data_IF_810764972644
#
_entry.id   IF_810764972644
#
_cell.length_a   1.000
_cell.length_b   1.000
_cell.length_c   1.000
_cell.angle_alpha   90.00
_cell.angle_beta   90.00
_cell.angle_gamma   90.00
#
_symmetry.space_group_name_H-M   'P 1'
#
loop_
_entity.id
_entity.type
_entity.pdbx_description
1 polymer ?
#
# COMPACT_ATOMS: atom_id res chain seq x y z
N UNK A 1 28.94 14.26 -5.42
CA UNK A 1 28.33 12.73 -4.72
C UNK A 1 27.42 12.14 -4.87
N UNK A 2 27.22 10.82 -5.48
CA UNK A 2 26.14 10.27 -6.14
C UNK A 2 25.05 10.74 -4.94
N UNK A 3 23.96 10.92 -5.26
CA UNK A 3 22.43 11.18 -4.81
C UNK A 3 21.86 9.95 -4.21
N UNK A 4 21.55 10.02 -2.72
CA UNK A 4 20.98 9.15 -2.05
C UNK A 4 19.63 9.03 -2.09
N UNK A 5 18.56 8.22 -2.59
CA UNK A 5 17.00 8.22 -2.25
C UNK A 5 16.38 7.26 -1.33
N UNK A 6 15.50 7.95 -0.72
CA UNK A 6 14.47 6.96 -0.21
C UNK A 6 13.47 6.54 -0.61
N UNK A 7 13.12 5.28 -0.15
CA UNK A 7 11.96 4.56 -0.49
C UNK A 7 11.50 4.13 0.63
N UNK A 8 10.07 4.46 0.33
CA UNK A 8 8.88 3.72 1.26
C UNK A 8 8.51 2.17 0.27
N UNK A 9 8.69 1.30 0.58
CA UNK A 9 8.08 0.06 -0.43
C UNK A 9 7.03 -0.26 0.19
N UNK A 10 5.68 0.24 0.23
CA UNK A 10 4.57 0.66 0.80
C UNK A 10 3.98 -1.20 0.34
N UNK A 11 2.82 -1.87 0.86
CA UNK A 11 2.29 -2.42 1.02
C UNK A 11 1.48 -2.46 -0.58
N UNK A 12 0.81 -1.30 -0.35
CA UNK A 12 -0.35 -1.06 -1.83
C UNK A 12 0.41 0.45 -2.21
N UNK A 13 0.69 1.33 -1.82
CA UNK A 13 1.70 2.29 -2.53
C UNK A 13 2.81 2.51 -1.75
N UNK A 14 3.85 2.94 -3.10
CA UNK A 14 5.18 3.04 -3.06
C UNK A 14 5.68 4.67 -2.79
N UNK A 15 6.59 5.23 -2.42
CA UNK A 15 6.97 6.61 -2.46
C UNK A 15 8.49 6.83 -2.39
N UNK A 16 9.21 7.73 -3.06
CA UNK A 16 10.27 7.94 -3.38
C UNK A 16 10.58 9.78 -3.16
N UNK A 17 12.18 9.77 -1.99
CA UNK A 17 12.65 11.05 -1.58
C UNK A 17 13.93 11.38 -2.00
N UNK A 18 13.93 12.72 -1.68
CA UNK A 18 15.62 12.74 -1.91
C UNK A 18 15.81 13.99 -1.58
N UNK A 19 17.08 14.29 -0.79
CA UNK A 19 17.38 15.42 -0.06
C UNK A 19 17.67 16.19 -1.02
N UNK A 20 16.76 17.87 -0.81
CA UNK A 20 17.09 18.86 -1.49
C UNK A 20 17.76 19.78 -0.16
N UNK A 21 18.89 20.03 -0.42
CA UNK A 21 19.26 20.66 0.79
C UNK A 21 19.06 20.06 1.94
N UNK A 22 18.82 20.67 2.82
CA UNK A 22 18.36 20.10 4.58
C UNK A 22 17.27 19.68 4.88
N UNK A 23 16.32 19.83 3.48
CA UNK A 23 14.83 19.71 3.77
C UNK A 23 14.93 18.01 2.65
N UNK A 24 13.89 16.97 2.96
CA UNK A 24 13.56 15.85 2.82
C UNK A 24 12.10 16.67 1.89
N UNK A 25 12.12 15.94 0.65
CA UNK A 25 11.19 16.32 -0.62
C UNK A 25 10.72 15.02 -1.10
N UNK A 26 9.54 14.58 -1.12
CA UNK A 26 8.95 13.61 -1.80
C UNK A 26 8.69 14.01 -3.60
N UNK A 27 9.09 13.14 -4.33
CA UNK A 27 8.95 13.30 -5.77
C UNK A 27 7.71 13.14 -6.35
N UNK A 28 7.27 13.70 -7.20
CA UNK A 28 5.87 13.06 -8.06
C UNK A 28 6.06 12.36 -8.93
N UNK A 29 5.24 11.50 -9.40
CA UNK A 29 5.98 10.52 -9.97
C UNK A 29 5.23 11.28 -11.64
N UNK A 30 5.08 10.25 -12.74
CA UNK A 30 5.12 10.65 -14.32
C UNK A 30 3.79 11.09 -14.46
N UNK A 31 2.71 10.95 -13.03
CA UNK A 31 1.51 11.03 -13.21
C UNK A 31 1.15 12.48 -12.70
N UNK A 32 1.94 12.18 -11.72
CA UNK A 32 1.42 14.12 -10.94
C UNK A 32 1.57 13.49 -9.32
N UNK A 33 1.41 12.47 -9.16
CA UNK A 33 0.97 11.73 -8.02
C UNK A 33 2.21 11.12 -7.38
N UNK A 34 2.52 11.80 -5.62
CA UNK A 34 3.29 11.78 -4.73
C UNK A 34 3.73 10.22 -3.76
N UNK A 35 2.77 9.40 -5.02
CA UNK A 35 2.57 7.89 -4.43
C UNK A 35 2.14 7.28 -5.77
N UNK A 36 2.45 6.08 -5.73
CA UNK A 36 2.31 4.97 -6.71
C UNK A 36 2.51 3.80 -6.31
N UNK A 37 1.39 3.50 -6.69
CA UNK A 37 0.73 1.70 -6.54
C UNK A 37 1.73 1.16 -6.57
N UNK A 38 1.98 0.22 -5.27
CA UNK A 38 2.92 -1.39 -5.18
C UNK A 38 2.02 -2.48 -6.16
N UNK A 39 1.57 -2.46 -7.03
CA UNK A 39 1.61 -3.49 -8.47
C UNK A 39 2.04 -3.14 -9.91
N UNK A 40 2.10 -4.72 -10.04
CA UNK A 40 2.35 -5.42 -11.51
C UNK A 40 1.87 -6.18 -12.16
N UNK A 41 1.88 -5.66 -13.43
CA UNK A 41 0.63 -6.37 -14.14
C UNK A 41 1.42 -7.06 -15.92
N UNK A 42 1.42 -7.93 -15.91
CA UNK A 42 1.63 -8.45 -16.88
C UNK A 42 0.26 -8.80 -18.30
N UNK A 43 0.71 -7.77 -19.38
CA UNK A 43 -0.16 -8.18 -20.69
C UNK A 43 -0.37 -8.98 -21.37
N UNK A 44 -1.28 -9.42 -21.97
CA UNK A 44 -0.87 -10.90 -23.22
C UNK A 44 -0.06 -10.35 -23.98
N UNK A 45 0.45 -9.45 -24.56
CA UNK A 45 1.64 -8.82 -25.31
C UNK A 45 3.15 -9.18 -25.01
N UNK A 46 3.04 -9.77 -23.46
CA UNK A 46 4.18 -9.78 -22.50
C UNK A 46 4.88 -8.56 -22.02
N UNK A 47 4.02 -7.35 -22.20
CA UNK A 47 4.44 -5.92 -21.62
C UNK A 47 4.44 -6.18 -20.34
N UNK A 48 5.72 -5.29 -19.33
CA UNK A 48 5.01 -5.03 -17.85
C UNK A 48 5.39 -3.82 -17.95
N UNK A 49 3.81 -3.77 -16.61
CA UNK A 49 2.97 -1.89 -16.50
C UNK A 49 3.68 -2.28 -14.86
N UNK A 50 3.74 -1.37 -14.25
CA UNK A 50 4.15 -0.83 -13.15
C UNK A 50 3.22 0.25 -12.73
N UNK A 51 2.93 0.46 -11.49
CA UNK A 51 2.11 1.04 -11.13
C UNK A 51 0.98 2.02 -11.48
N UNK A 52 -0.04 2.79 -11.59
CA UNK A 52 -1.11 2.99 -12.13
C UNK A 52 -1.71 2.15 -13.68
N UNK A 53 -0.83 2.14 -14.45
CA UNK A 53 -1.25 1.46 -15.27
C UNK A 53 -1.27 0.11 -15.05
N UNK A 54 -0.66 -0.43 -14.09
CA UNK A 54 -0.91 -2.02 -13.55
C UNK A 54 -2.28 -1.83 -13.12
N UNK A 55 -2.47 -1.07 -11.90
CA UNK A 55 -3.89 -1.04 -11.27
C UNK A 55 -5.30 -0.79 -12.15
N UNK A 56 -4.93 -0.15 -13.59
CA UNK A 56 -5.96 0.02 -14.41
C UNK A 56 -6.77 -0.93 -15.08
N UNK A 57 -5.73 -1.93 -15.06
CA UNK A 57 -5.93 -3.46 -15.26
C UNK A 57 -6.75 -4.64 -14.63
N UNK A 58 -6.77 -4.25 -13.34
CA UNK A 58 -6.34 -5.05 -12.17
C UNK A 58 -7.78 -5.75 -12.29
N UNK A 59 -9.09 -5.40 -13.08
CA UNK A 59 -9.98 -5.93 -12.65
C UNK A 59 -10.30 -6.84 -14.22
N UNK A 60 -9.40 -6.39 -15.08
CA UNK A 60 -9.85 -6.51 -16.66
C UNK A 60 -8.37 -8.00 -16.60
N UNK A 61 -7.80 -7.84 -16.18
CA UNK A 61 -6.85 -8.51 -15.97
C UNK A 61 -6.09 -9.70 -14.29
N UNK A 62 -7.32 -9.57 -14.01
CA UNK A 62 -6.80 -9.80 -12.34
C UNK A 62 -5.78 -10.99 -11.88
N UNK A 63 -5.82 -12.01 -12.73
CA UNK A 63 -4.96 -13.37 -12.62
C UNK A 63 -3.05 -12.90 -13.27
N UNK A 64 -2.92 -11.82 -13.98
CA UNK A 64 -1.91 -11.37 -14.22
C UNK A 64 -1.46 -9.99 -13.95
N UNK A 65 -2.34 -9.74 -12.63
CA UNK A 65 -1.90 -7.98 -11.80
C UNK A 65 -1.84 -8.47 -10.36
N UNK A 66 -0.26 -8.34 -10.09
CA UNK A 66 0.08 -8.31 -8.82
C UNK A 66 0.08 -7.20 -8.32
N UNK A 67 -0.49 -7.81 -6.42
CA UNK A 67 -0.48 -6.52 -5.49
C UNK A 67 0.04 -7.28 -4.13
N UNK A 68 0.18 -6.28 -3.34
CA UNK A 68 0.38 -6.87 -2.14
C UNK A 68 1.13 -7.66 -1.98
N UNK A 69 2.28 -7.60 -2.57
CA UNK A 69 3.63 -8.79 -2.83
C UNK A 69 4.61 -8.40 -1.78
N UNK A 70 4.59 -7.36 -1.16
CA UNK A 70 5.28 -7.23 0.41
C UNK A 70 5.02 -8.15 1.60
N UNK A 71 3.66 -9.06 1.26
CA UNK A 71 2.96 -9.82 2.09
C UNK A 71 4.18 -11.22 1.99
N UNK A 72 4.27 -11.56 1.08
CA UNK A 72 4.96 -12.82 0.33
C UNK A 72 6.18 -12.85 0.40
N UNK A 73 6.96 -11.53 0.76
CA UNK A 73 8.71 -11.38 0.52
C UNK A 73 9.39 -11.82 1.82
N UNK A 74 9.88 -13.26 1.44
CA UNK A 74 11.10 -13.55 2.39
C UNK A 74 9.96 -14.67 3.37
N UNK A 75 8.95 -15.09 2.59
CA UNK A 75 7.88 -15.88 3.13
C UNK A 75 7.92 -17.65 2.90
N UNK A 76 7.88 -18.42 3.93
CA UNK A 76 8.09 -19.73 3.19
C UNK A 76 6.55 -19.85 2.62
N UNK A 77 6.09 -20.69 1.51
CA UNK A 77 4.93 -21.38 0.85
C UNK A 77 3.82 -22.13 1.88
N UNK A 78 4.40 -22.78 2.89
CA UNK A 78 3.40 -23.17 3.78
C UNK A 78 3.71 -22.67 5.18
N UNK A 79 3.52 -21.29 5.48
CA UNK A 79 3.55 -20.13 6.27
C UNK A 79 1.88 -19.90 6.26
N UNK A 80 1.23 -19.82 7.39
CA UNK A 80 -0.30 -19.86 7.50
C UNK A 80 -0.67 -18.61 7.42
N UNK A 81 0.05 -17.15 6.95
CA UNK A 81 -0.46 -16.26 5.74
C UNK A 81 -0.35 -15.77 4.82
N UNK A 82 0.47 -16.61 4.52
CA UNK A 82 0.39 -17.32 3.01
C UNK A 82 -0.40 -18.09 2.50
N UNK A 83 -1.27 -18.64 3.29
CA UNK A 83 -2.66 -19.92 2.89
C UNK A 83 -3.53 -18.81 3.20
N UNK A 84 -3.35 -18.16 3.75
CA UNK A 84 -4.62 -16.90 3.86
C UNK A 84 -4.31 -15.70 2.77
N UNK A 85 -3.32 -15.42 2.12
CA UNK A 85 -3.02 -14.81 0.78
C UNK A 85 -3.71 -15.07 -0.41
N UNK A 86 -3.24 -16.82 -0.58
CA UNK A 86 -3.93 -17.82 -1.25
C UNK A 86 -5.72 -17.58 -1.70
N UNK A 87 -6.30 -17.08 -0.50
CA UNK A 87 -7.77 -17.48 -0.66
C UNK A 87 -8.04 -15.79 -0.93
N UNK A 88 -7.22 -14.78 -0.55
CA UNK A 88 -7.38 -13.55 -0.89
C UNK A 88 -7.00 -12.79 -2.42
N UNK A 89 -6.21 -13.62 -2.72
CA UNK A 89 -5.73 -12.78 -4.20
C UNK A 89 -6.19 -13.69 -5.18
N UNK A 90 -6.23 -12.68 -6.62
CA UNK A 90 -6.83 -13.61 -7.60
C UNK A 90 -5.34 -14.12 -8.57
N UNK A 91 -4.46 -13.85 -8.21
CA UNK A 91 -2.93 -13.99 -8.95
C UNK A 91 -3.00 -15.94 -7.90
N UNK A 92 -1.46 -16.90 -8.96
CA UNK A 92 -1.33 -18.05 -8.49
C UNK A 92 -0.49 -17.41 -7.65
N UNK A 93 -0.30 -18.18 -6.19
CA UNK A 93 0.43 -18.40 -5.63
C UNK A 93 1.22 -20.16 -5.83
N UNK A 94 2.45 -20.11 -6.23
CA UNK A 94 3.23 -21.00 -5.82
C UNK A 94 4.33 -21.53 -5.14
N UNK A 95 4.93 -22.66 -5.06
CA UNK A 95 6.19 -23.40 -3.96
C UNK A 95 7.63 -23.48 -4.91
N UNK A 96 8.41 -22.26 -4.62
CA UNK A 96 9.76 -22.11 -5.03
C UNK A 96 10.40 -23.58 -5.02
N UNK A 97 11.27 -24.00 -5.22
CA UNK A 97 12.54 -25.02 -4.82
C UNK A 97 12.91 -24.76 -3.64
N UNK A 98 13.16 -23.89 -3.15
CA UNK A 98 13.96 -23.54 -1.60
C UNK A 98 12.41 -23.61 -0.75
N UNK A 99 11.58 -23.19 -1.53
CA UNK A 99 10.50 -23.62 -0.52
C UNK A 99 9.77 -22.44 0.04
N UNK A 100 10.26 -21.07 -0.52
CA UNK A 100 9.13 -20.06 -0.42
C UNK A 100 8.28 -19.80 -1.55
N UNK A 101 7.28 -19.06 -1.19
CA UNK A 101 6.21 -18.54 -1.50
C UNK A 101 6.58 -17.47 -2.77
N UNK A 102 6.34 -18.17 -4.36
CA UNK A 102 6.32 -17.00 -5.28
C UNK A 102 5.14 -17.15 -5.86
N UNK A 103 5.38 -16.42 -7.00
CA UNK A 103 4.18 -15.92 -7.76
C UNK A 103 4.14 -16.32 -9.00
N UNK A 104 3.22 -17.04 -10.00
CA UNK A 104 3.31 -17.50 -11.29
C UNK A 104 2.56 -16.18 -11.81
N UNK A 105 3.29 -15.63 -13.31
CA UNK A 105 2.31 -15.23 -14.40
C UNK A 105 2.46 -15.19 -15.79
N UNK A 106 1.51 -15.57 -16.41
CA UNK A 106 1.98 -16.04 -17.42
C UNK A 106 3.01 -17.31 -17.84
N UNK A 107 2.52 -18.20 -17.26
CA UNK A 107 3.46 -19.46 -17.00
C UNK A 107 5.03 -19.10 -16.68
N UNK A 108 5.51 -18.15 -15.94
CA UNK A 108 6.39 -17.67 -15.50
C UNK A 108 6.13 -17.08 -14.20
N UNK A 109 7.24 -17.74 -13.41
CA UNK A 109 7.38 -17.84 -11.74
C UNK A 109 8.29 -16.80 -11.32
N UNK A 110 7.42 -16.01 -10.49
CA UNK A 110 8.48 -14.96 -10.07
C UNK A 110 8.82 -14.93 -8.68
N UNK A 111 9.99 -14.42 -7.64
CA UNK A 111 9.66 -14.23 -6.56
C UNK A 111 9.07 -12.95 -5.85
N UNK A 112 9.01 -13.04 -5.15
CA UNK A 112 8.79 -11.60 -4.42
C UNK A 112 9.44 -10.22 -4.41
N UNK A 113 10.82 -10.83 -4.22
CA UNK A 113 11.68 -9.96 -4.59
C UNK A 113 11.70 -9.24 -5.79
N UNK A 114 11.59 -10.09 -6.76
CA UNK A 114 11.72 -9.58 -8.59
C UNK A 114 10.81 -8.93 -8.50
N UNK A 115 8.91 -9.44 -7.91
CA UNK A 115 8.10 -8.22 -8.46
C UNK A 115 8.60 -6.90 -7.71
N UNK A 116 8.65 -7.17 -6.25
CA UNK A 116 9.66 -5.84 -5.35
C UNK A 116 10.26 -5.21 -6.26
N UNK A 117 11.34 -5.51 -7.15
CA UNK A 117 12.19 -5.17 -7.68
C UNK A 117 11.94 -3.67 -9.15
N UNK A 118 11.06 -4.62 -9.73
CA UNK A 118 10.27 -4.19 -10.25
C UNK A 118 9.46 -2.30 -9.97
N UNK A 119 8.73 -2.44 -8.88
CA UNK A 119 8.11 -1.30 -8.20
C UNK A 119 9.61 -0.31 -8.15
N UNK A 120 10.28 -0.94 -7.31
CA UNK A 120 11.81 -0.06 -7.07
C UNK A 120 12.22 0.73 -8.17
N UNK A 121 12.42 -0.09 -9.39
CA UNK A 121 13.10 0.40 -10.73
C UNK A 121 12.26 1.53 -11.06
N UNK A 122 10.91 1.29 -10.72
CA UNK A 122 9.77 2.36 -11.16
C UNK A 122 10.25 3.90 -10.22
N UNK A 123 10.15 3.75 -8.47
CA UNK A 123 10.54 4.96 -7.82
C UNK A 123 12.03 5.11 -8.15
N UNK A 124 13.06 4.08 -8.63
CA UNK A 124 14.64 4.89 -9.13
C UNK A 124 14.48 5.53 -10.79
N UNK A 125 13.65 5.26 -11.58
CA UNK A 125 13.16 5.83 -12.71
C UNK A 125 12.24 7.16 -12.50
N UNK A 126 11.29 7.34 -11.41
CA UNK A 126 11.18 8.38 -11.00
C UNK A 126 11.75 9.68 -10.26
N UNK A 127 12.92 9.10 -9.54
CA UNK A 127 14.37 9.91 -9.37
C UNK A 127 15.01 10.33 -10.36
N UNK A 128 15.87 9.60 -10.96
CA UNK A 128 16.32 9.90 -12.28
C UNK A 128 15.79 10.87 -12.75
N UNK A 129 14.57 10.44 -13.61
CA UNK A 129 13.54 11.80 -14.06
C UNK A 129 13.32 13.14 -13.24
N UNK A 130 13.83 12.84 -12.01
CA UNK A 130 12.82 14.42 -11.54
C UNK A 130 14.69 15.22 -11.25
N UNK A 131 15.37 14.13 -11.05
CA UNK A 131 17.17 14.88 -10.76
C UNK A 131 17.57 15.26 -11.54
N UNK A 132 17.55 14.22 -13.19
CA UNK A 132 18.11 14.88 -14.20
C UNK A 132 19.72 13.69 -14.21
N UNK A 133 19.73 12.75 -13.36
CA UNK A 133 21.34 12.27 -13.14
C UNK A 133 20.34 10.92 -12.99
N UNK A 134 21.64 10.09 -13.31
CA UNK A 134 21.27 8.83 -12.11
C UNK A 134 21.73 8.33 -11.00
N UNK A 135 20.56 7.46 -10.81
CA UNK A 135 20.52 6.93 -9.20
C UNK A 135 21.28 5.64 -8.58
N UNK A 136 22.10 5.47 -7.94
CA UNK A 136 22.62 4.06 -7.99
C UNK A 136 22.46 3.91 -5.82
N UNK A 137 21.76 4.65 -5.28
CA UNK A 137 21.97 3.97 -3.51
C UNK A 137 20.78 4.67 -3.29
N UNK A 138 20.27 3.70 -2.08
CA UNK A 138 18.71 3.75 -1.67
C UNK A 138 19.00 3.84 -0.34
N UNK A 139 18.34 4.06 0.48
CA UNK A 139 17.50 4.10 1.57
C UNK A 139 15.95 2.97 1.68
N UNK A 140 15.67 2.07 2.07
CA UNK A 140 14.97 1.46 1.72
C UNK A 140 14.03 0.89 3.34
N UNK A 141 12.62 1.30 3.87
CA UNK A 141 12.03 1.17 4.71
C UNK A 141 11.54 -0.17 4.86
N UNK A 142 11.19 -0.87 5.82
CA UNK A 142 10.51 -1.97 5.98
C UNK A 142 9.34 -1.47 7.38
N UNK A 143 8.85 -2.33 7.61
CA UNK A 143 7.79 -2.80 8.84
C UNK A 143 8.86 -3.17 9.95
N UNK A 144 8.50 -3.07 11.39
CA UNK A 144 9.57 -2.89 12.15
C UNK A 144 9.22 -4.45 12.81
N UNK A 145 8.38 -5.29 12.13
CA UNK A 145 8.28 -6.91 12.61
C UNK A 145 9.05 -8.18 11.89
N UNK A 146 9.50 -7.07 10.48
CA UNK A 146 10.43 -7.57 9.58
C UNK A 146 11.00 -8.88 10.04
N UNK A 147 11.46 -10.00 9.88
CA UNK A 147 12.51 -10.53 10.24
C UNK A 147 13.80 -10.88 9.73
N UNK A 148 14.98 -11.13 9.49
CA UNK A 148 16.09 -10.76 8.58
C UNK A 148 15.84 -11.66 7.57
N UNK A 149 14.96 -12.48 7.43
CA UNK A 149 14.81 -13.35 5.91
C UNK A 149 14.42 -12.41 4.63
N UNK A 150 13.04 -11.51 5.85
CA UNK A 150 12.33 -10.32 4.77
C UNK A 150 13.22 -9.51 4.85
N UNK A 151 13.91 -8.59 5.39
CA UNK A 151 14.89 -8.08 5.25
C UNK A 151 15.98 -7.93 4.52
N UNK A 152 16.56 -9.46 4.19
CA UNK A 152 17.66 -9.31 3.10
C UNK A 152 16.74 -9.35 1.76
N UNK A 153 15.49 -10.23 2.02
CA UNK A 153 14.61 -10.40 0.27
C UNK A 153 14.47 -9.17 -0.07
N UNK A 154 14.07 -7.91 0.85
CA UNK A 154 14.22 -6.04 0.28
C UNK A 154 15.12 -6.38 0.00
N UNK A 155 16.04 -6.25 0.58
CA UNK A 155 17.78 -5.68 0.21
C UNK A 155 17.82 -5.94 -0.87
N UNK A 156 17.68 -7.76 -1.58
CA UNK A 156 18.11 -7.84 -2.66
C UNK A 156 17.17 -7.69 -4.15
N UNK A 157 16.03 -7.08 -3.45
CA UNK A 157 15.09 -6.55 -4.68
C UNK A 157 15.17 -5.22 -5.00
N UNK A 158 16.46 -4.40 -3.74
CA UNK A 158 16.62 -3.44 -4.11
C UNK A 158 17.93 -3.44 -5.35
N UNK A 159 19.06 -4.83 -4.87
CA UNK A 159 20.02 -4.81 -5.65
C UNK A 159 19.26 -5.41 -7.05
N UNK A 160 18.41 -5.80 -7.23
CA UNK A 160 17.89 -6.80 -8.58
C UNK A 160 17.55 -5.26 -9.25
N UNK A 161 16.97 -4.09 -8.09
CA UNK A 161 16.54 -2.83 -8.99
C UNK A 161 17.92 -2.19 -9.98
N UNK A 162 19.55 -2.62 -9.45
CA UNK A 162 20.25 -1.94 -9.07
C UNK A 162 20.50 -0.69 -8.73
N UNK A 163 20.26 -0.83 -7.36
CA UNK A 163 20.33 0.01 -6.07
C UNK A 163 21.55 -0.29 -5.18
N UNK A 164 22.06 0.01 -5.01
CA UNK A 164 23.08 -0.33 -3.51
C UNK A 164 21.75 0.31 -2.59
N UNK A 165 21.45 -0.72 -1.82
CA UNK A 165 20.91 -0.72 -0.34
C UNK A 165 21.77 -0.25 0.79
N UNK A 166 21.90 1.35 1.00
CA UNK A 166 22.75 1.47 2.28
C UNK A 166 22.23 1.23 3.58
N UNK A 167 21.02 0.85 3.82
CA UNK A 167 20.24 1.24 5.20
C UNK A 167 19.02 0.45 4.35
N UNK A 168 18.77 -0.63 5.61
CA UNK A 168 17.02 -0.79 5.86
C UNK A 168 16.66 -0.01 7.05
N UNK A 169 15.77 0.45 7.02
CA UNK A 169 15.18 1.11 8.08
C UNK A 169 13.36 0.79 8.61
N UNK A 170 13.36 0.64 9.31
CA UNK A 170 11.87 0.46 10.13
C UNK A 170 11.10 1.67 9.96
N UNK A 171 9.64 1.00 9.55
CA UNK A 171 8.60 2.37 8.80
C UNK A 171 8.70 2.94 9.77
N UNK A 172 7.73 3.17 11.29
CA UNK A 172 7.49 3.81 12.39
C UNK A 172 9.27 4.60 13.02
N UNK A 173 10.17 4.12 12.71
CA UNK A 173 11.09 5.11 12.66
C UNK A 173 11.46 6.42 12.36
N UNK A 174 11.15 5.68 10.19
CA UNK A 174 11.25 6.41 9.15
C UNK A 174 10.35 7.77 9.43
N UNK A 175 8.88 7.28 10.02
CA UNK A 175 7.90 8.42 10.55
C UNK A 175 8.04 8.86 11.65
N UNK A 176 8.87 8.66 12.39
CA UNK A 176 9.08 9.66 13.59
C UNK A 176 9.99 10.39 13.65
N UNK A 177 11.03 10.48 12.62
CA UNK A 177 11.75 10.87 11.98
C UNK A 177 12.03 12.15 11.14
N UNK A 178 10.69 11.41 9.92
CA UNK A 178 9.88 12.70 9.16
C UNK A 178 9.03 13.64 9.96
N UNK A 179 8.30 13.61 10.78
CA UNK A 179 7.90 14.20 11.71
C UNK A 179 8.62 15.39 12.91
N UNK A 180 9.71 14.81 12.62
CA UNK A 180 11.00 15.80 13.50
C UNK A 180 11.19 15.33 15.09
N UNK A 181 11.21 13.94 15.41
CA UNK A 181 10.84 13.68 16.83
C UNK A 181 12.50 13.45 17.30
N UNK A 182 13.13 13.41 16.47
CA UNK A 182 14.88 13.39 16.42
C UNK A 182 15.28 14.88 17.17
N UNK A 183 14.81 15.85 17.06
CA UNK A 183 15.36 16.62 17.68
C UNK A 183 14.67 17.52 19.11
N UNK A 184 13.24 16.86 19.17
CA UNK A 184 12.42 16.46 20.97
C UNK A 184 13.73 15.50 22.18
N UNK A 185 13.52 15.98 22.88
CA UNK A 185 13.97 15.61 24.15
C UNK A 185 13.41 13.83 24.15
N UNK A 186 13.79 13.02 25.11
CA UNK A 186 13.50 11.65 25.53
C UNK A 186 12.15 11.72 25.44
N UNK A 187 11.09 10.49 25.22
CA UNK A 187 9.84 9.92 25.69
C UNK A 187 9.95 8.95 25.29
N UNK A 188 8.44 8.23 25.28
CA UNK A 188 8.09 7.40 24.51
C UNK A 188 6.67 7.78 23.50
N UNK A 189 6.77 7.43 21.97
CA UNK A 189 5.47 7.64 21.19
C UNK A 189 5.36 6.49 20.53
N UNK A 190 3.92 6.41 20.04
CA UNK A 190 3.37 5.50 19.32
C UNK A 190 2.84 6.02 17.97
N UNK A 191 3.63 5.21 17.20
CA UNK A 191 3.51 5.29 15.89
C UNK A 191 2.07 4.43 15.77
N UNK A 192 0.90 5.19 14.59
CA UNK A 192 -0.29 4.15 14.21
C UNK A 192 -0.60 4.77 12.66
N UNK A 193 0.08 3.18 12.29
CA UNK A 193 0.10 3.30 10.74
C UNK A 193 -1.24 2.50 10.11
N UNK A 194 -2.02 3.46 9.52
CA UNK A 194 -3.14 2.78 9.01
C UNK A 194 -2.85 2.89 7.23
N UNK A 195 -2.00 1.81 7.16
CA UNK A 195 -2.02 2.09 5.45
C UNK A 195 -3.31 1.78 4.36
N UNK A 196 -2.75 1.08 3.14
CA UNK A 196 -3.56 0.88 2.03
C UNK A 196 -3.94 -0.50 2.45
N UNK A 197 -3.20 -1.70 2.79
CA UNK A 197 -3.39 -2.63 2.79
C UNK A 197 -2.99 -3.17 4.43
N UNK A 198 -2.46 -2.92 5.21
CA UNK A 198 -1.78 -2.89 6.56
C UNK A 198 -1.92 -2.21 7.64
N UNK A 199 -2.81 -2.27 8.86
CA UNK A 199 -2.79 -1.87 9.71
C UNK A 199 -1.41 -1.87 10.71
N UNK A 200 -0.69 -1.23 11.25
CA UNK A 200 0.77 -1.34 12.18
C UNK A 200 0.42 -0.33 13.26
N UNK A 201 0.71 -0.90 14.33
CA UNK A 201 1.43 0.05 15.23
C UNK A 201 2.38 -0.27 16.29
N UNK A 202 3.24 0.86 16.40
CA UNK A 202 4.82 0.33 17.13
C UNK A 202 4.77 1.95 18.24
N UNK A 203 4.77 0.90 19.43
CA UNK A 203 5.49 1.56 20.33
C UNK A 203 7.10 2.03 20.75
N UNK A 204 7.79 3.26 20.80
CA UNK A 204 8.96 3.50 20.19
C UNK A 204 9.78 4.52 21.59
N UNK A 205 10.42 4.15 22.16
CA UNK A 205 11.58 4.94 23.09
C UNK A 205 12.71 5.47 22.26
N UNK A 206 12.43 6.88 22.73
CA UNK A 206 13.65 8.19 21.65
C UNK A 206 14.14 8.58 22.74
N UNK A 207 15.40 8.66 23.32
CA UNK A 207 16.71 8.85 23.83
C UNK A 207 17.84 9.39 23.19
N UNK A 208 18.67 10.28 23.58
CA UNK A 208 19.44 10.86 23.00
C UNK A 208 19.65 10.79 21.61
N UNK A 209 18.80 11.09 20.29
CA UNK A 209 18.69 10.76 18.81
C UNK A 209 18.78 9.55 18.48
N UNK A 210 18.68 8.51 19.78
CA UNK A 210 18.67 6.87 19.27
C UNK A 210 17.12 6.74 19.30
N UNK A 211 16.01 5.85 18.42
CA UNK A 211 15.14 5.70 18.52
C UNK A 211 14.93 3.84 18.50
N UNK A 212 14.32 3.48 19.68
CA UNK A 212 14.08 2.22 20.46
C UNK A 212 12.62 1.30 19.65
N UNK A 213 12.76 0.26 19.20
CA UNK A 213 11.08 -0.29 19.35
C UNK A 213 10.97 -0.63 20.13
N UNK A 214 9.87 -0.61 20.93
CA UNK A 214 9.40 -1.97 22.03
C UNK A 214 8.54 -2.38 21.71
N UNK A 215 7.82 -2.30 21.14
CA UNK A 215 6.66 -3.00 20.45
C UNK A 215 6.23 -2.51 19.14
N UNK A 216 5.63 -3.71 18.81
CA UNK A 216 5.10 -3.76 17.37
C UNK A 216 3.74 -4.68 17.01
N UNK A 217 2.29 -4.31 16.60
CA UNK A 217 1.77 -5.00 17.08
C UNK A 217 0.63 -4.91 15.41
N UNK A 218 0.02 -5.32 14.68
CA UNK A 218 -1.01 -4.65 14.03
C UNK A 218 -2.16 -5.79 13.08
N UNK A 219 -2.65 -5.67 12.17
CA UNK A 219 -3.91 -6.30 11.24
C UNK A 219 -2.99 -6.25 9.75
N UNK A 220 -2.60 -6.92 9.50
CA UNK A 220 -1.77 -7.44 8.01
C UNK A 220 -2.98 -7.24 6.91
N UNK A 221 -4.37 -7.46 7.40
CA UNK A 221 -5.42 -7.62 6.66
C UNK A 221 -6.44 -6.66 6.47
N UNK A 222 -6.12 -5.15 7.23
CA UNK A 222 -6.67 -4.21 7.34
C UNK A 222 -6.00 -2.94 6.82
N UNK A 223 -7.06 -2.09 6.18
CA UNK A 223 -6.66 -0.77 5.39
C UNK A 223 -7.12 -0.24 4.77
N UNK A 224 -6.67 0.95 3.77
CA UNK A 224 -7.50 2.24 3.51
C UNK A 224 -8.63 1.14 2.01
N UNK A 225 -7.93 0.07 1.74
CA UNK A 225 -8.48 -0.67 0.36
C UNK A 225 -9.69 -1.19 0.81
N UNK A 226 -10.17 -1.86 2.37
CA UNK A 226 -11.35 -2.48 2.78
C UNK A 226 -12.43 -0.97 2.44
N UNK A 227 -11.49 -0.10 3.30
CA UNK A 227 -12.71 1.18 3.31
C UNK A 227 -13.39 1.33 1.78
N UNK A 228 -12.43 1.72 0.75
CA UNK A 228 -13.03 1.48 -0.70
C UNK A 228 -13.93 0.54 -1.05
N UNK A 229 -13.68 -0.46 -1.13
CA UNK A 229 -14.71 -1.94 -0.90
C UNK A 229 -16.04 -1.30 -0.50
N UNK A 230 -16.18 -1.22 0.94
CA UNK A 230 -17.61 -0.53 2.10
C UNK A 230 -17.86 1.00 0.79
N UNK A 231 -17.44 1.30 0.36
CA UNK A 231 -17.78 2.89 -0.28
C UNK A 231 -18.28 2.11 -1.56
N UNK A 232 -17.36 1.33 -2.81
CA UNK A 232 -18.19 0.24 -3.83
C UNK A 232 -19.28 -0.31 -3.68
N UNK A 233 -19.35 -1.20 -2.38
CA UNK A 233 -20.92 -1.74 -2.10
C UNK A 233 -21.71 -1.15 -1.83
N UNK A 234 -21.66 0.60 -1.22
CA UNK A 234 -22.60 1.24 -0.75
C UNK A 234 -23.03 2.25 -2.56
N UNK A 235 -21.97 2.36 -3.00
CA UNK A 235 -22.46 3.02 -4.46
C UNK A 235 -23.29 2.04 -5.25
N UNK A 236 -23.25 1.10 -5.51
CA UNK A 236 -23.52 -0.20 -6.46
C UNK A 236 -24.82 -0.60 -5.62
N UNK A 237 -25.16 -0.71 -4.25
CA UNK A 237 -26.60 -1.02 -3.80
C UNK A 237 -27.55 0.30 -4.10
N UNK A 238 -27.00 1.38 -3.98
CA UNK A 238 -28.08 2.41 -3.95
C UNK A 238 -28.31 2.60 -5.27
N UNK A 239 -27.49 2.47 -6.39
CA UNK A 239 -27.49 2.12 -7.85
C UNK A 239 -28.71 1.18 -8.31
N UNK A 240 -28.65 0.07 -7.65
CA UNK A 240 -28.87 -0.90 -7.93
C UNK A 240 -30.80 -1.00 -7.36
N UNK A 241 -31.01 -0.15 -5.98
CA UNK A 241 -32.16 -0.14 -5.45
C UNK A 241 -32.94 1.24 -6.88
N UNK A 242 -32.57 1.86 -7.52
CA UNK A 242 -32.87 3.16 -8.42
C UNK A 242 -32.65 2.31 -9.81
N UNK A 243 -32.25 1.49 -10.45
CA UNK A 243 -32.23 0.81 -11.60
C UNK A 243 -32.38 -0.34 -11.94
N UNK A 244 -32.04 -1.42 -10.75
CA UNK A 244 -32.45 -2.88 -11.00
C UNK A 244 -30.87 -3.48 -10.97
N UNK A 245 -29.46 -2.85 -11.82
CA UNK A 245 -28.83 -2.91 -12.24
C UNK A 245 -27.81 -3.27 -10.72
N UNK A 246 -27.02 -4.20 -10.63
CA UNK A 246 -25.80 -4.36 -9.87
C UNK A 246 -24.31 -4.03 -10.85
N UNK A 247 -23.77 -2.85 -10.94
CA UNK A 247 -22.96 -2.78 -11.21
C UNK A 247 -21.37 -3.54 -11.16
N UNK A 248 -21.14 -4.39 -10.03
CA UNK A 248 -20.61 -5.36 -9.40
C UNK A 248 -20.43 -6.29 -10.60
N UNK A 249 -20.94 -6.85 -11.71
CA UNK A 249 -21.42 -8.07 -12.16
C UNK A 249 -20.43 -7.18 -13.94
N UNK A 250 -20.12 -5.88 -14.06
CA UNK A 250 -20.19 -5.39 -15.31
C UNK A 250 -18.12 -4.80 -14.55
N UNK A 251 -17.13 -5.59 -15.27
CA UNK A 251 -16.21 -5.42 -14.82
C UNK A 251 -15.79 -3.74 -15.30
N UNK A 252 -15.97 -3.18 -15.90
CA UNK A 252 -15.69 -2.19 -16.41
C UNK A 252 -16.43 -0.66 -15.56
N UNK A 253 -17.42 -1.35 -14.96
CA UNK A 253 -18.27 -0.57 -14.85
C UNK A 253 -17.70 -0.66 -12.83
N UNK A 254 -17.34 -1.65 -12.54
CA UNK A 254 -16.66 -1.65 -11.30
C UNK A 254 -15.05 -1.16 -11.33
N UNK A 255 -14.57 -1.30 -11.98
CA UNK A 255 -13.16 -0.72 -12.38
C UNK A 255 -13.27 1.06 -11.90
N UNK A 256 -14.54 1.96 -12.77
CA UNK A 256 -15.27 3.04 -12.39
C UNK A 256 -15.23 2.95 -11.21
N UNK A 257 -16.01 2.14 -10.05
CA UNK A 257 -16.61 2.49 -9.21
C UNK A 257 -15.46 2.41 -8.25
N UNK A 258 -14.29 1.41 -8.29
CA UNK A 258 -13.46 1.55 -7.50
C UNK A 258 -12.66 2.65 -7.42
N UNK A 259 -12.25 2.88 -9.02
CA UNK A 259 -11.47 4.66 -9.12
C UNK A 259 -11.99 5.91 -8.13
N UNK A 260 -13.07 5.61 -8.39
CA UNK A 260 -14.48 6.58 -7.62
C UNK A 260 -14.44 6.83 -6.16
N UNK A 261 -14.58 5.57 -5.43
CA UNK A 261 -14.81 5.56 -3.99
C UNK A 261 -13.13 5.66 -3.59
N UNK A 262 -12.09 5.52 -4.41
CA UNK A 262 -10.82 5.62 -3.61
C UNK A 262 -10.73 7.34 -3.58
N UNK A 263 -11.11 7.88 -4.73
CA UNK A 263 -11.37 9.32 -4.77
C UNK A 263 -11.71 10.02 -3.57
N UNK A 264 -13.49 9.58 -3.49
CA UNK A 264 -14.31 10.30 -2.60
C UNK A 264 -13.65 9.88 -0.91
N UNK A 265 -12.82 9.01 -0.70
CA UNK A 265 -12.69 8.96 0.35
C UNK A 265 -11.53 10.04 0.83
N UNK A 266 -10.57 9.57 -0.48
CA UNK A 266 -9.75 10.56 0.02
C UNK A 266 -10.04 12.13 0.04
N UNK A 267 -10.79 12.79 -0.62
CA UNK A 267 -11.76 14.34 -0.76
C UNK A 267 -12.27 14.18 0.45
N UNK A 268 -12.91 13.23 1.49
CA UNK A 268 -13.39 13.49 2.74
C UNK A 268 -12.60 13.06 3.59
N UNK A 269 -11.48 13.29 3.13
CA UNK A 269 -10.35 13.77 4.77
C UNK A 269 -10.36 15.20 5.09
N UNK A 270 -10.61 16.07 3.85
CA UNK A 270 -11.02 17.53 4.02
C UNK A 270 -12.03 18.06 3.62
N UNK A 271 -12.61 17.46 3.25
CA UNK A 271 -14.23 17.80 3.07
C UNK A 271 -15.63 17.38 4.14
N UNK A 272 -16.54 17.58 3.59
CA UNK A 272 -17.82 16.94 4.96
C UNK A 272 -18.31 16.27 3.94
N UNK A 273 -18.28 16.71 2.72
CA UNK A 273 -18.84 15.65 1.65
C UNK A 273 -18.27 15.81 0.18
N UNK A 274 -18.92 14.91 -0.68
CA UNK A 274 -18.17 14.71 -2.06
C UNK A 274 -19.48 14.54 -2.70
N UNK A 275 -19.43 14.34 -4.18
CA UNK A 275 -20.10 14.21 -4.96
C UNK A 275 -19.58 12.98 -6.26
N UNK A 276 -19.88 11.69 -5.95
CA UNK A 276 -19.30 10.61 -7.40
C UNK A 276 -20.35 10.61 -8.57
N UNK A 277 -20.05 10.89 -9.20
CA UNK A 277 -20.51 11.42 -10.59
C UNK A 277 -19.90 10.32 -11.58
N UNK A 278 -20.73 9.42 -12.15
CA UNK A 278 -20.09 8.20 -13.01
C UNK A 278 -20.81 8.53 -14.25
N UNK A 279 -20.97 9.30 -15.23
CA UNK A 279 -21.80 9.31 -16.70
C UNK A 279 -21.26 8.01 -17.46
N UNK A 280 -22.78 7.77 -18.06
CA UNK A 280 -22.45 6.43 -18.77
C UNK A 280 -22.12 5.28 -17.89
N UNK A 281 -22.60 4.67 -16.94
CA UNK A 281 -21.42 3.98 -16.11
C UNK A 281 -22.14 2.75 -16.92
N UNK A 282 -23.40 2.56 -16.84
CA UNK A 282 -24.05 1.20 -17.92
C UNK A 282 -24.75 1.52 -18.89
N UNK A 283 -25.70 0.83 -19.11
CA UNK A 283 -27.07 0.76 -20.29
C UNK A 283 -27.81 -0.19 -20.00
N UNK A 284 -29.15 0.14 -20.23
CA UNK A 284 -30.30 -0.90 -20.35
C UNK A 284 -31.18 -0.38 -21.80
N UNK A 285 -32.25 -0.91 -21.76
CA UNK A 285 -33.23 -0.81 -22.58
C UNK A 285 -33.55 0.56 -23.05
N UNK A 286 -33.36 1.29 -21.30
CA UNK A 286 -33.98 2.66 -21.14
C UNK A 286 -32.83 3.89 -21.88
N UNK A 287 -31.63 3.50 -22.46
CA UNK A 287 -30.38 3.88 -22.87
C UNK A 287 -29.34 4.10 -21.70
N UNK A 288 -29.05 4.73 -21.93
CA UNK A 288 -27.26 4.91 -20.47
C UNK A 288 -27.87 5.49 -19.51
N UNK A 289 -27.08 4.91 -18.31
CA UNK A 289 -27.32 5.37 -17.25
C UNK A 289 -26.47 5.37 -16.57
N UNK A 290 -26.32 6.24 -15.34
CA UNK A 290 -25.54 7.45 -14.71
C UNK A 290 -25.29 7.46 -13.02
N UNK A 291 -24.74 7.19 -12.61
CA UNK A 291 -24.39 7.76 -11.10
C UNK A 291 -24.33 8.31 -10.99
N UNK A 292 -24.74 9.06 -10.09
CA UNK A 292 -24.71 10.48 -9.48
C UNK A 292 -25.23 10.32 -8.05
N UNK A 293 -24.54 10.03 -7.16
CA UNK A 293 -24.60 9.95 -5.33
C UNK A 293 -23.41 10.98 -4.65
N UNK A 294 -24.75 11.70 -3.48
CA UNK A 294 -23.40 12.76 -2.62
C UNK A 294 -23.13 11.48 -1.72
N UNK A 295 -21.63 12.01 -0.94
CA UNK A 295 -21.26 10.99 -0.04
C UNK A 295 -21.06 11.92 0.92
N UNK A 296 -21.29 11.47 2.38
CA UNK A 296 -20.95 12.32 2.94
C UNK A 296 -19.72 12.02 4.46
N UNK A 297 -18.84 12.72 4.57
CA UNK A 297 -18.07 12.01 5.79
C UNK A 297 -18.54 11.34 6.80
N UNK A 298 -19.84 11.51 7.37
CA UNK A 298 -20.54 11.24 8.47
C UNK A 298 -20.80 9.49 7.79
N UNK A 299 -21.75 9.37 6.39
CA UNK A 299 -21.99 8.02 6.15
C UNK A 299 -20.76 7.49 5.62
N UNK A 300 -19.16 7.74 5.42
CA UNK A 300 -18.17 7.34 5.28
C UNK A 300 -17.59 6.53 6.87
N UNK A 301 -17.88 7.52 7.73
CA UNK A 301 -17.65 6.92 8.92
C UNK A 301 -18.49 6.36 9.47
N UNK A 302 -19.99 6.20 9.14
CA UNK A 302 -21.13 4.99 9.41
C UNK A 302 -20.44 3.34 8.75
N UNK A 303 -19.80 3.31 7.60
CA UNK A 303 -19.72 2.53 6.56
C UNK A 303 -18.55 1.75 6.95
N UNK A 304 -17.58 2.75 7.40
CA UNK A 304 -15.94 2.06 8.05
C UNK A 304 -15.70 1.95 9.79
N UNK A 305 -16.83 2.10 10.18
CA UNK A 305 -16.91 2.19 11.81
C UNK A 305 -16.67 1.00 12.54
N UNK A 306 -16.38 -0.42 11.90
CA UNK A 306 -16.34 -1.90 12.25
C UNK A 306 -14.74 -2.03 12.37
N UNK A 307 -14.29 -1.14 10.53
CA UNK A 307 -12.78 -1.12 10.51
C UNK A 307 -12.28 -0.80 11.53
N UNK A 308 -12.71 0.59 11.79
CA UNK A 308 -11.42 0.92 12.93
C UNK A 308 -11.74 0.71 14.37
N UNK A 309 -12.55 -0.04 14.27
CA UNK A 309 -12.84 -0.70 15.73
C UNK A 309 -11.91 -2.06 15.81
N UNK A 310 -11.63 -2.84 14.95
CA UNK A 310 -10.45 -3.51 14.77
C UNK A 310 -8.96 -3.17 15.09
N UNK A 311 -8.43 -1.98 14.62
CA UNK A 311 -7.16 -1.32 15.45
C UNK A 311 -7.04 -1.19 16.87
N UNK A 312 -8.48 -1.32 17.50
CA UNK A 312 -8.28 -1.30 18.82
C UNK A 312 -7.19 -2.24 19.71
N UNK A 313 -7.79 -3.40 19.50
CA UNK A 313 -7.48 -4.76 20.21
C UNK A 313 -5.39 -4.94 20.34
N UNK A 314 -4.90 -4.81 18.40
CA UNK A 314 -3.81 -4.28 18.15
C UNK A 314 -3.21 -3.46 19.01
N UNK A 315 -3.29 -2.62 19.27
CA UNK A 315 -2.85 -0.85 20.24
C UNK A 315 -2.65 -1.41 21.35
N UNK A 316 -4.13 -2.03 22.23
CA UNK A 316 -3.67 -2.60 23.28
C UNK A 316 -2.45 -3.54 23.55
N UNK A 317 -2.46 -4.77 22.83
CA UNK A 317 -1.41 -5.45 23.10
C UNK A 317 0.02 -4.66 22.52
N UNK A 318 0.15 -3.89 21.77
CA UNK A 318 1.12 -3.44 21.49
C UNK A 318 1.86 -2.91 22.57
N UNK A 319 0.68 -1.37 23.46
CA UNK A 319 1.20 -0.77 24.87
C UNK A 319 1.56 -2.22 25.79
N UNK A 320 0.57 -3.52 26.36
CA UNK A 320 0.96 -4.24 27.15
C UNK A 320 2.29 -4.95 26.77
N UNK A 321 2.71 -5.84 25.59
CA UNK A 321 3.79 -6.11 25.03
C UNK A 321 4.88 -4.96 25.42
N UNK A 322 4.72 -3.86 25.40
CA UNK A 322 5.93 -2.50 25.63
C UNK A 322 5.59 -2.11 27.35
N UNK A 323 5.22 -2.90 28.03
CA UNK A 323 4.80 -2.92 29.37
C UNK A 323 4.32 -1.27 30.48
N UNK A 324 3.54 -0.76 29.03
CA UNK A 324 3.32 0.56 29.30
C UNK A 324 2.05 1.01 29.41
N UNK A 325 0.82 1.78 29.95
CA UNK A 325 -0.29 2.57 29.87
C UNK A 325 -0.47 3.38 28.98
N UNK A 326 -1.45 3.85 28.35
CA UNK A 326 -1.91 4.80 27.32
C UNK A 326 -1.50 6.35 27.92
N UNK A 327 -1.49 6.36 28.79
CA UNK A 327 -1.79 8.01 29.76
C UNK A 327 0.52 7.85 29.38
N UNK A 328 1.05 7.00 29.31
CA UNK A 328 2.68 6.93 29.24
C UNK A 328 3.21 7.41 27.98
N UNK A 329 2.59 7.43 26.64
CA UNK A 329 2.19 7.72 25.35
C UNK A 329 2.39 8.99 25.23
#
# INVERSE_FOLDING_TARGET
MAKVIGIDLGTTNSCVAVMEGSEARVIENSEGARTTPSMVAFTEAGERLVGQSAKRQGVTNPENTLFAIKRLIGRPFDDPMTEKDMDLVPYKIVKADNGDAWVNCRDTDYSPSEISAFILMKMKETAETHLGEPVTQAVITVPAYFNDSQRQATKDAGRIAGLEVLRIINEPTAAALAYGLDKKNTGTIAVYDLGGGTFDVSVLEIGDGVFEVKSTNGDTFLGGEDFDIHIVDYLADEFKKDTGIDLREDKLALQRLKEAAEKAKMELSSATQTEVNLPFITADQSGPQHLNIKLTRAKLESLVGDLIKRTIEPCKKALKDAGLRASEI
#
